data_IF_132268681819
#
_entry.id   IF_132268681819
#
_cell.length_a   1.000
_cell.length_b   1.000
_cell.length_c   1.000
_cell.angle_alpha   90.00
_cell.angle_beta   90.00
_cell.angle_gamma   90.00
#
_symmetry.space_group_name_H-M   'P 1'
#
loop_
_entity.id
_entity.type
_entity.pdbx_description
1 polymer ?
#
# COMPACT_ATOMS: atom_id res chain seq x y z
N UNK A 1 -1.33 -22.35 9.39
CA UNK A 1 0.27 -23.64 8.91
C UNK A 1 -0.12 -23.69 7.67
N UNK A 2 0.41 -24.17 6.67
CA UNK A 2 1.88 -23.56 6.45
C UNK A 2 2.39 -22.92 4.76
N UNK A 3 3.29 -22.06 5.06
CA UNK A 3 4.42 -22.34 4.36
C UNK A 3 4.55 -22.33 2.70
N UNK A 4 5.37 -21.31 2.76
CA UNK A 4 5.70 -20.62 1.60
C UNK A 4 6.34 -22.03 0.44
N UNK A 5 6.44 -21.41 -0.63
CA UNK A 5 7.84 -22.20 -1.65
C UNK A 5 7.96 -20.89 -2.69
N UNK A 6 8.95 -20.70 -2.82
CA UNK A 6 9.44 -19.70 -4.14
C UNK A 6 10.59 -20.92 -4.51
N UNK A 7 10.64 -21.00 -5.42
CA UNK A 7 11.69 -21.88 -6.45
C UNK A 7 12.32 -21.10 -7.91
N UNK A 8 13.07 -20.15 -7.91
CA UNK A 8 13.61 -20.19 -9.15
C UNK A 8 13.94 -21.36 -9.86
N UNK A 9 13.40 -21.08 -10.89
CA UNK A 9 13.95 -22.31 -11.90
C UNK A 9 14.79 -21.59 -13.19
N UNK A 10 16.02 -21.36 -13.32
CA UNK A 10 16.71 -20.39 -14.86
C UNK A 10 16.94 -22.03 -15.13
N UNK A 11 16.54 -21.80 -17.22
CA UNK A 11 17.08 -23.08 -18.29
C UNK A 11 16.95 -22.40 -19.26
N UNK A 12 17.09 -21.94 -20.31
CA UNK A 12 17.37 -22.18 -21.45
C UNK A 12 17.52 -20.82 -22.27
N UNK A 13 18.59 -20.46 -21.98
CA UNK A 13 19.55 -19.36 -22.98
C UNK A 13 20.48 -20.08 -23.47
N UNK A 14 20.81 -20.70 -24.88
CA UNK A 14 21.69 -21.43 -25.12
C UNK A 14 21.67 -22.28 -26.54
N UNK A 15 21.14 -21.77 -27.16
CA UNK A 15 21.21 -22.98 -28.71
C UNK A 15 20.55 -21.84 -29.57
N UNK A 16 21.14 -21.12 -30.95
CA UNK A 16 21.34 -20.76 -32.30
C UNK A 16 20.94 -20.91 -32.87
N UNK A 17 20.86 -20.50 -33.84
CA UNK A 17 19.92 -19.82 -35.05
C UNK A 17 18.93 -20.40 -35.18
N UNK A 18 17.66 -20.14 -36.06
CA UNK A 18 16.73 -20.15 -36.76
C UNK A 18 15.36 -19.56 -36.58
N UNK A 19 14.74 -18.85 -37.34
CA UNK A 19 13.57 -18.06 -37.41
C UNK A 19 12.45 -19.53 -36.91
N UNK A 20 11.88 -18.99 -35.62
CA UNK A 20 10.95 -20.40 -34.91
C UNK A 20 9.62 -19.75 -35.52
N UNK A 21 8.70 -18.60 -36.12
CA UNK A 21 7.95 -18.00 -36.08
C UNK A 21 6.27 -19.03 -37.13
N UNK A 22 6.93 -20.32 -37.70
CA UNK A 22 6.12 -21.17 -38.32
C UNK A 22 5.76 -22.19 -37.69
N UNK A 23 5.93 -22.80 -36.78
CA UNK A 23 5.09 -23.90 -36.15
C UNK A 23 4.54 -23.66 -34.75
N UNK A 24 3.95 -22.58 -34.13
CA UNK A 24 3.49 -22.11 -32.76
C UNK A 24 1.90 -23.03 -33.14
N UNK A 25 2.10 -24.19 -32.91
CA UNK A 25 0.37 -24.73 -32.31
C UNK A 25 -0.38 -23.73 -31.12
N UNK A 26 -1.41 -24.45 -30.70
CA UNK A 26 -2.60 -23.64 -29.67
C UNK A 26 -1.67 -23.52 -28.24
N UNK A 27 -0.72 -23.66 -28.15
CA UNK A 27 -0.09 -23.93 -26.58
C UNK A 27 0.70 -22.24 -27.55
N UNK A 28 1.59 -21.92 -28.38
CA UNK A 28 2.17 -20.55 -28.49
C UNK A 28 1.27 -19.72 -28.79
N UNK A 29 -0.19 -19.87 -28.83
CA UNK A 29 -0.89 -18.56 -28.75
C UNK A 29 -1.65 -18.73 -27.13
N UNK A 30 -1.18 -19.62 -26.77
CA UNK A 30 -1.50 -19.24 -24.73
C UNK A 30 -0.34 -18.76 -23.96
N UNK A 31 0.91 -18.85 -24.78
CA UNK A 31 2.08 -18.07 -24.41
C UNK A 31 1.77 -16.59 -24.91
N UNK A 32 1.17 -16.63 -25.73
CA UNK A 32 1.28 -14.79 -26.48
C UNK A 32 0.51 -14.20 -25.43
N UNK A 33 -1.00 -14.89 -25.10
CA UNK A 33 -1.73 -14.53 -24.35
C UNK A 33 -1.54 -14.31 -22.64
N UNK A 34 -0.10 -15.19 -22.30
CA UNK A 34 0.44 -14.68 -20.74
C UNK A 34 1.24 -13.70 -21.55
N UNK A 35 0.75 -12.67 -22.04
CA UNK A 35 1.73 -11.02 -21.75
C UNK A 35 1.31 -11.02 -20.43
N UNK A 36 2.59 -10.83 -19.57
CA UNK A 36 2.69 -10.26 -17.92
C UNK A 36 1.92 -8.84 -18.26
N UNK A 37 0.67 -9.46 -17.67
CA UNK A 37 0.14 -7.96 -17.10
C UNK A 37 0.73 -6.70 -17.33
N UNK A 38 1.09 -5.92 -18.03
CA UNK A 38 1.82 -4.36 -17.98
C UNK A 38 0.94 -3.97 -16.81
N UNK A 39 1.71 -3.80 -15.34
CA UNK A 39 1.10 -3.29 -14.45
C UNK A 39 1.58 -1.70 -14.89
N UNK A 40 0.62 -0.63 -15.43
CA UNK A 40 0.76 0.49 -15.82
C UNK A 40 1.54 1.18 -15.00
N UNK A 41 2.89 1.47 -15.51
CA UNK A 41 3.87 2.11 -14.77
C UNK A 41 3.05 3.36 -13.76
N UNK A 42 3.41 3.75 -12.19
CA UNK A 42 3.17 4.64 -11.75
C UNK A 42 3.56 5.78 -12.44
N UNK A 43 2.36 7.11 -12.40
CA UNK A 43 2.88 8.06 -13.03
C UNK A 43 3.22 9.16 -11.92
N UNK A 44 4.53 10.33 -12.07
CA UNK A 44 5.29 10.92 -11.04
C UNK A 44 4.31 11.58 -9.92
N UNK A 45 2.75 11.48 -10.35
CA UNK A 45 1.41 12.57 -9.61
C UNK A 45 1.12 11.05 -8.31
N UNK A 46 1.48 9.95 -9.03
CA UNK A 46 0.57 9.15 -8.22
C UNK A 46 1.94 8.18 -6.98
N UNK A 47 3.23 8.94 -7.43
CA UNK A 47 4.28 8.83 -6.85
C UNK A 47 3.99 9.81 -5.46
N UNK A 48 4.07 10.89 -6.01
CA UNK A 48 3.48 11.99 -5.07
C UNK A 48 2.51 11.67 -3.80
N UNK A 49 1.46 11.51 -4.40
CA UNK A 49 0.40 11.01 -3.31
C UNK A 49 0.27 10.16 -2.73
N UNK A 50 1.00 9.00 -3.32
CA UNK A 50 1.40 7.59 -2.27
C UNK A 50 2.49 8.26 -1.15
N UNK A 51 3.30 8.87 -1.47
CA UNK A 51 4.29 9.30 -0.31
C UNK A 51 3.96 10.31 0.42
N UNK A 52 3.01 11.50 -0.24
CA UNK A 52 2.29 12.21 0.60
C UNK A 52 1.14 11.25 1.90
N UNK A 53 1.00 10.45 1.20
CA UNK A 53 -0.58 9.68 2.21
C UNK A 53 0.48 8.94 3.11
N UNK A 54 1.57 8.41 2.77
CA UNK A 54 2.25 7.37 3.67
C UNK A 54 2.93 8.18 5.04
N UNK A 55 3.24 9.70 4.44
CA UNK A 55 3.97 10.32 5.59
C UNK A 55 3.15 10.83 6.59
N UNK A 56 1.85 11.57 5.94
CA UNK A 56 0.24 11.54 7.00
C UNK A 56 -0.34 10.51 7.65
N UNK A 57 0.12 9.00 7.70
CA UNK A 57 -0.71 8.04 8.19
C UNK A 57 0.70 7.65 8.75
N UNK A 58 1.91 8.06 8.91
CA UNK A 58 2.76 7.79 10.02
C UNK A 58 2.42 9.00 10.94
N UNK A 59 1.91 9.80 10.59
CA UNK A 59 2.06 11.36 11.51
C UNK A 59 1.08 11.07 12.06
N UNK A 60 -0.23 11.11 11.10
CA UNK A 60 -1.48 10.39 12.40
C UNK A 60 -1.12 9.19 13.52
N UNK A 61 -0.36 8.04 13.29
CA UNK A 61 -0.02 7.01 14.01
C UNK A 61 0.52 7.91 15.31
N UNK A 62 1.47 8.55 14.60
CA UNK A 62 2.36 9.12 15.95
C UNK A 62 1.76 10.03 17.22
N UNK A 63 0.68 10.81 16.37
CA UNK A 63 -0.22 11.97 17.41
C UNK A 63 -1.62 10.72 18.31
N UNK A 64 -1.93 9.21 17.48
CA UNK A 64 -2.81 8.50 18.13
C UNK A 64 -2.25 8.31 19.26
N UNK A 65 -1.08 7.13 19.08
CA UNK A 65 -0.26 6.61 20.20
C UNK A 65 -0.11 7.75 21.44
N UNK A 66 0.57 9.21 20.78
CA UNK A 66 0.53 10.10 21.98
C UNK A 66 -1.02 10.15 22.70
N UNK A 67 -2.23 10.12 22.29
CA UNK A 67 -3.63 10.44 22.37
C UNK A 67 -3.72 9.32 23.19
N UNK A 68 -3.62 7.85 23.22
CA UNK A 68 -3.79 6.64 23.73
C UNK A 68 -2.72 6.71 25.42
N UNK A 69 -1.81 7.17 25.45
CA UNK A 69 -0.50 6.68 26.01
C UNK A 69 -1.72 8.55 27.55
N UNK A 70 -2.03 9.55 26.88
CA UNK A 70 -2.58 10.29 27.91
C UNK A 70 -3.84 9.70 28.19
N UNK A 71 -4.39 9.02 27.87
CA UNK A 71 -5.54 8.71 27.95
C UNK A 71 -6.69 9.33 27.90
N UNK A 72 -6.49 10.19 26.68
CA UNK A 72 -7.46 10.52 25.48
C UNK A 72 -8.38 9.93 25.22
N UNK A 73 -10.06 10.03 24.82
CA UNK A 73 -11.01 9.14 23.91
C UNK A 73 -10.60 9.47 22.35
N UNK A 74 -10.04 8.46 21.77
CA UNK A 74 -9.99 7.86 20.19
C UNK A 74 -11.37 8.37 19.25
N UNK A 75 -10.91 9.60 18.88
CA UNK A 75 -12.18 9.74 17.53
C UNK A 75 -12.29 9.24 16.51
N UNK A 76 -11.43 8.00 16.13
CA UNK A 76 -11.20 7.31 15.03
C UNK A 76 -12.56 6.09 15.29
N UNK A 77 -13.69 5.74 15.19
CA UNK A 77 -14.74 4.77 14.97
C UNK A 77 -14.40 3.23 14.58
N UNK A 78 -13.33 3.34 13.66
CA UNK A 78 -12.89 1.81 13.79
C UNK A 78 -11.70 1.58 14.91
N UNK A 79 -11.13 2.20 15.42
CA UNK A 79 -10.71 1.77 16.77
C UNK A 79 -11.45 1.81 18.18
N UNK A 80 -12.57 2.73 18.30
CA UNK A 80 -13.28 2.64 19.42
C UNK A 80 -12.68 3.71 20.25
N UNK A 81 -13.29 4.11 21.30
CA UNK A 81 -13.30 4.86 22.02
C UNK A 81 -11.67 5.11 23.03
N UNK A 82 -11.50 3.99 23.44
CA UNK A 82 -10.43 3.71 24.46
C UNK A 82 -9.66 2.27 23.41
N UNK A 83 -8.35 2.45 22.64
CA UNK A 83 -7.97 1.04 21.73
C UNK A 83 -7.08 0.78 22.53
N UNK A 84 -5.95 -0.58 22.88
CA UNK A 84 -5.17 -0.84 22.91
C UNK A 84 -4.35 -0.26 22.14
N UNK A 85 -3.14 0.16 22.65
CA UNK A 85 -1.94 0.27 21.81
C UNK A 85 -1.31 -0.74 20.57
N UNK A 86 -1.91 -2.04 20.86
CA UNK A 86 -1.51 -3.06 20.13
C UNK A 86 -2.65 -2.43 18.59
N UNK A 87 -3.90 -2.99 18.83
CA UNK A 87 -4.78 -2.09 18.07
C UNK A 87 -4.59 -1.59 17.21
N UNK A 88 -4.20 -0.28 18.02
CA UNK A 88 -4.09 1.39 16.42
C UNK A 88 -2.57 0.81 16.34
N UNK A 89 -1.68 0.01 16.45
CA UNK A 89 -0.69 -0.27 15.79
C UNK A 89 -0.88 -1.46 14.54
N UNK A 90 -1.48 -2.13 14.87
CA UNK A 90 -2.22 -3.38 13.49
C UNK A 90 -3.01 -2.58 12.88
N UNK A 91 -3.89 -1.23 12.69
CA UNK A 91 -4.77 -0.46 12.37
C UNK A 91 -3.80 0.10 11.18
N UNK A 92 -3.08 0.93 11.60
CA UNK A 92 -1.86 1.59 10.76
C UNK A 92 -0.88 0.29 10.25
N UNK A 93 -0.45 0.19 10.85
CA UNK A 93 0.24 -1.27 9.94
C UNK A 93 -0.52 -1.41 9.01
N UNK A 94 -1.81 -2.25 8.83
CA UNK A 94 -2.80 -2.78 7.86
C UNK A 94 -2.74 -1.31 6.72
N UNK A 95 -3.41 -0.56 7.13
CA UNK A 95 -2.97 0.89 6.13
C UNK A 95 -2.29 1.22 5.15
N UNK A 96 -0.78 1.21 6.53
CA UNK A 96 0.33 1.45 5.64
C UNK A 96 0.25 0.45 4.25
N UNK A 97 0.11 -0.91 5.01
CA UNK A 97 0.64 -1.90 4.06
C UNK A 97 -0.65 -1.64 2.09
N UNK A 98 -1.83 -1.05 3.31
CA UNK A 98 -2.51 -1.03 1.63
C UNK A 98 -2.62 -0.15 0.86
N UNK A 99 -1.61 0.98 1.52
CA UNK A 99 -1.89 2.12 0.68
C UNK A 99 -0.23 1.86 -0.18
N UNK A 100 0.42 0.80 0.20
CA UNK A 100 2.33 0.99 -0.28
C UNK A 100 1.52 -0.40 -1.24
N UNK A 101 0.63 -1.32 -0.89
CA UNK A 101 1.15 -2.42 -1.88
C UNK A 101 -0.27 -2.65 -2.61
N UNK A 102 -1.45 -2.67 -2.14
CA UNK A 102 -2.61 -3.09 -2.67
C UNK A 102 -3.02 -1.24 -3.66
N UNK A 103 -3.20 -0.58 -3.21
CA UNK A 103 -3.91 0.84 -3.99
C UNK A 103 -2.58 1.03 -4.90
N UNK A 104 -1.50 0.29 -5.18
CA UNK A 104 -0.86 0.41 -6.80
C UNK A 104 -1.39 -0.09 -7.68
N UNK A 105 -1.63 -1.89 -7.07
CA UNK A 105 -2.61 -2.39 -8.28
C UNK A 105 -3.87 -2.57 -8.53
N UNK A 106 -4.17 -0.78 -8.24
CA UNK A 106 -5.55 -0.57 -9.01
C UNK A 106 -5.24 0.12 -10.09
N UNK A 107 -5.94 -0.91 -11.33
CA UNK A 107 -5.98 -0.32 -12.87
C UNK A 107 -6.32 0.79 -13.36
N UNK A 108 -7.20 1.32 -12.84
CA UNK A 108 -8.01 2.61 -13.15
C UNK A 108 -7.03 3.64 -12.38
N UNK A 109 -6.61 4.73 -13.06
CA UNK A 109 -5.92 5.42 -12.50
C UNK A 109 -6.50 7.06 -11.77
N UNK A 110 -7.90 7.01 -12.38
CA UNK A 110 -8.74 7.94 -11.75
C UNK A 110 -9.01 7.76 -10.44
N UNK A 111 -9.40 6.05 -10.02
CA UNK A 111 -9.93 5.68 -8.67
C UNK A 111 -8.92 5.87 -8.03
N UNK A 112 -7.78 5.38 -8.27
CA UNK A 112 -6.08 5.27 -7.53
C UNK A 112 -5.89 6.35 -7.08
N UNK A 113 -5.86 7.75 -7.95
CA UNK A 113 -5.28 9.20 -7.26
C UNK A 113 -6.49 8.96 -6.68
N UNK A 114 -7.85 9.61 -6.61
CA UNK A 114 -9.05 9.27 -5.87
C UNK A 114 -8.54 8.86 -4.80
N UNK A 115 -8.28 7.26 -4.15
CA UNK A 115 -8.15 6.81 -3.01
C UNK A 115 -6.84 7.71 -2.38
N UNK A 116 -5.76 7.55 -2.85
CA UNK A 116 -4.98 8.60 -2.62
C UNK A 116 -4.86 9.93 -1.90
N UNK A 117 -5.70 10.53 -2.52
CA UNK A 117 -6.31 12.13 -2.52
C UNK A 117 -7.33 11.91 -1.27
N UNK A 118 -7.68 10.62 -1.40
CA UNK A 118 -8.92 10.91 -0.40
C UNK A 118 -7.96 10.52 0.96
N UNK A 119 -7.39 9.59 1.49
CA UNK A 119 -5.76 9.32 1.98
C UNK A 119 -5.52 10.47 2.93
N UNK A 120 -4.80 10.99 1.89
CA UNK A 120 -3.64 12.44 2.28
C UNK A 120 -4.74 13.41 3.06
N UNK A 121 -6.44 13.79 2.65
CA UNK A 121 -7.31 14.18 3.15
C UNK A 121 -7.45 14.43 4.94
N UNK A 122 -8.31 12.56 4.57
CA UNK A 122 -8.49 12.01 5.62
C UNK A 122 -7.43 12.47 6.44
N UNK A 123 -6.73 12.23 6.69
CA UNK A 123 -5.23 11.91 7.53
C UNK A 123 -4.58 13.47 7.68
N UNK A 124 -4.86 13.83 6.65
CA UNK A 124 -4.49 15.78 7.30
C UNK A 124 -5.19 16.12 8.36
N UNK A 125 -6.85 16.17 8.37
CA UNK A 125 -7.75 16.29 8.95
C UNK A 125 -7.78 15.91 10.43
N UNK A 126 -7.20 14.44 10.66
CA UNK A 126 -6.79 13.97 11.79
C UNK A 126 -5.49 14.63 12.51
N UNK A 127 -4.39 14.48 11.59
CA UNK A 127 -3.71 14.94 12.04
C UNK A 127 -3.48 16.48 12.49
N UNK A 128 -4.00 17.43 12.03
CA UNK A 128 -4.68 18.58 12.27
C UNK A 128 -5.24 18.84 13.36
N UNK A 129 -6.75 18.25 13.88
CA UNK A 129 -7.44 17.89 14.96
C UNK A 129 -6.54 17.59 15.96
N UNK A 130 -5.77 16.28 15.77
CA UNK A 130 -4.63 16.16 17.10
C UNK A 130 -3.95 17.02 17.94
N UNK A 131 -3.38 17.59 16.49
CA UNK A 131 -2.27 19.02 17.07
C UNK A 131 -3.12 20.42 17.69
N UNK A 132 -4.21 20.25 17.59
CA UNK A 132 -5.80 21.27 17.80
C UNK A 132 -5.52 20.44 19.74
N UNK A 133 -5.79 19.34 19.55
CA UNK A 133 -5.62 18.86 21.05
C UNK A 133 -4.67 18.62 21.81
N UNK A 134 -3.59 19.56 21.14
CA UNK A 134 -2.08 19.24 22.03
C UNK A 134 -1.40 18.82 21.91
N UNK A 135 -1.83 17.24 21.08
CA UNK A 135 -0.69 16.02 20.41
C UNK A 135 0.04 16.05 20.05
N UNK A 136 1.32 15.41 20.51
CA UNK A 136 2.77 15.40 19.30
C UNK A 136 3.21 14.42 18.89
N UNK A 137 3.93 14.29 18.02
CA UNK A 137 4.42 13.20 17.82
C UNK A 137 5.21 12.86 18.44
N UNK A 138 4.73 10.92 18.84
CA UNK A 138 5.29 10.57 19.40
C UNK A 138 6.35 9.06 19.71
N UNK A 139 7.00 9.40 19.10
CA UNK A 139 8.49 8.30 18.80
C UNK A 139 8.64 6.87 19.92
N UNK A 140 8.39 7.19 20.81
CA UNK A 140 8.51 5.97 21.38
C UNK A 140 7.56 5.24 21.52
N UNK A 141 7.98 3.94 21.27
CA UNK A 141 7.19 2.84 20.44
C UNK A 141 7.36 1.60 21.40
#
# INVERSE_FOLDING_TARGET
MAGGLLILAVSSALVGGDDPSHNQGPLGRLVKDLRKPQLAALEWQDHALRFSSTILIAADWLTTVDGIRQGLPESNPLLGTHPSLGRANLMIATGLLANAFLVPKIKDPELRRGIWLAMVLIELHAVQNNRSLGLRFNFRL
#
